data_IF_763107177435
#
_entry.id   IF_763107177435
#
_cell.length_a   1.000
_cell.length_b   1.000
_cell.length_c   1.000
_cell.angle_alpha   90.00
_cell.angle_beta   90.00
_cell.angle_gamma   90.00
#
_symmetry.space_group_name_H-M   'P 1'
#
loop_
_entity.id
_entity.type
_entity.pdbx_description
1 polymer ?
#
# COMPACT_ATOMS: atom_id res chain seq x y z
N UNK A 1 0.89 -19.60 9.55
CA UNK A 1 0.10 -20.07 8.29
C UNK A 1 0.95 -19.65 6.92
N UNK A 2 1.21 -20.11 5.99
CA UNK A 2 2.21 -20.34 4.43
C UNK A 2 0.69 -19.17 3.69
N UNK A 3 1.15 -18.05 3.74
CA UNK A 3 0.45 -16.86 2.84
C UNK A 3 0.76 -17.90 1.55
N UNK A 4 -0.49 -18.17 1.15
CA UNK A 4 -0.94 -18.72 -0.35
C UNK A 4 -0.70 -17.38 -1.57
N UNK A 5 0.14 -16.94 -1.71
CA UNK A 5 0.90 -16.36 -2.65
C UNK A 5 -0.16 -16.15 -3.99
N UNK A 6 -0.33 -15.45 -4.05
CA UNK A 6 -1.39 -14.87 -5.40
C UNK A 6 -0.71 -15.42 -7.01
N UNK A 7 -1.27 -16.72 -6.97
CA UNK A 7 -0.27 -17.33 -8.40
C UNK A 7 -0.80 -16.25 -9.64
N UNK A 8 -0.08 -15.28 -10.17
CA UNK A 8 -0.01 -14.61 -11.01
C UNK A 8 -0.43 -15.90 -12.92
N UNK A 9 -1.15 -15.06 -13.39
CA UNK A 9 -1.23 -15.73 -14.67
C UNK A 9 0.33 -15.19 -15.66
N UNK A 10 1.10 -16.18 -15.56
CA UNK A 10 1.89 -15.29 -16.62
C UNK A 10 2.07 -15.87 -18.52
N UNK A 11 1.97 -14.91 -18.73
CA UNK A 11 2.41 -14.82 -20.45
C UNK A 11 3.30 -14.40 -20.96
N UNK A 12 4.21 -15.05 -22.25
CA UNK A 12 5.25 -15.17 -22.46
C UNK A 12 5.21 -14.96 -23.93
N UNK A 13 5.69 -13.58 -24.49
CA UNK A 13 5.76 -13.45 -25.93
C UNK A 13 7.56 -13.41 -26.33
N UNK A 14 7.76 -14.40 -27.21
CA UNK A 14 9.12 -14.67 -27.75
C UNK A 14 9.05 -14.59 -29.08
N UNK A 15 10.45 -13.21 -29.58
CA UNK A 15 10.57 -13.22 -31.10
C UNK A 15 12.21 -13.54 -31.30
N UNK A 16 12.69 -14.81 -31.45
CA UNK A 16 13.93 -15.23 -31.88
C UNK A 16 14.38 -14.65 -32.53
N UNK A 17 13.72 -13.75 -33.80
CA UNK A 17 14.68 -13.20 -34.73
C UNK A 17 15.16 -11.94 -34.66
N UNK A 18 14.17 -11.20 -33.55
CA UNK A 18 15.09 -9.89 -33.13
C UNK A 18 15.50 -10.35 -31.38
N UNK A 19 15.90 -11.51 -31.01
CA UNK A 19 16.44 -11.51 -29.70
C UNK A 19 15.56 -11.21 -28.58
N UNK A 20 14.44 -10.83 -28.51
CA UNK A 20 13.26 -10.26 -27.34
C UNK A 20 12.25 -11.66 -26.73
N UNK A 21 12.30 -11.32 -25.69
CA UNK A 21 11.44 -12.26 -24.79
C UNK A 21 10.74 -11.13 -23.67
N UNK A 22 9.37 -11.07 -23.79
CA UNK A 22 8.51 -10.70 -23.47
C UNK A 22 7.55 -11.30 -22.38
N UNK A 23 7.68 -10.90 -21.11
CA UNK A 23 6.85 -11.37 -19.75
C UNK A 23 6.00 -10.57 -19.49
N UNK A 24 4.71 -11.09 -19.56
CA UNK A 24 3.54 -9.59 -19.09
C UNK A 24 2.90 -11.00 -17.71
N UNK A 25 2.60 -10.15 -16.67
CA UNK A 25 2.38 -10.64 -15.20
C UNK A 25 0.85 -9.55 -15.70
N UNK A 26 -0.56 -10.87 -15.28
CA UNK A 26 -1.66 -10.03 -15.32
C UNK A 26 -2.36 -10.31 -13.84
N UNK A 27 -3.76 -9.58 -14.17
CA UNK A 27 -4.76 -9.85 -13.26
C UNK A 27 -4.03 -8.85 -11.69
N UNK A 28 -3.18 -8.36 -11.52
CA UNK A 28 -2.80 -7.33 -10.64
C UNK A 28 -3.43 -6.22 -9.88
N UNK A 29 -4.04 -5.99 -10.14
CA UNK A 29 -5.23 -4.64 -10.32
C UNK A 29 -5.40 -4.73 -8.70
N UNK A 30 -5.95 -5.98 -7.57
CA UNK A 30 -6.18 -6.01 -6.48
C UNK A 30 -5.14 -6.11 -5.76
N UNK A 31 -4.11 -6.24 -6.10
CA UNK A 31 -3.17 -7.09 -5.28
C UNK A 31 -2.62 -6.27 -4.28
N UNK A 32 -2.73 -5.03 -4.16
CA UNK A 32 -2.44 -4.75 -2.59
C UNK A 32 -3.46 -4.62 -2.02
N UNK A 33 -5.00 -4.31 -2.31
CA UNK A 33 -6.22 -4.13 -1.54
C UNK A 33 -5.98 -5.95 -0.97
N UNK A 34 -6.22 -6.89 -1.93
CA UNK A 34 -6.00 -8.08 -1.04
C UNK A 34 -5.11 -8.66 0.08
N UNK A 35 -4.16 -8.18 -0.52
CA UNK A 35 -3.40 -8.41 0.92
C UNK A 35 -3.65 -7.72 2.27
N UNK A 36 -3.99 -6.40 2.49
CA UNK A 36 -4.28 -5.47 2.95
C UNK A 36 -5.82 -6.31 3.85
N UNK A 37 -6.86 -6.79 2.97
CA UNK A 37 -8.10 -7.56 3.88
C UNK A 37 -7.45 -8.67 4.39
N UNK A 38 -6.37 -9.11 3.62
CA UNK A 38 -6.13 -10.83 4.46
C UNK A 38 -5.13 -10.48 5.50
N UNK A 39 -4.79 -9.64 5.45
CA UNK A 39 -3.80 -9.26 6.40
C UNK A 39 -4.21 -8.32 7.84
N UNK A 40 -5.33 -7.74 7.92
CA UNK A 40 -5.85 -7.32 8.53
C UNK A 40 -6.73 -7.54 9.49
N UNK A 41 -7.23 -7.60 11.23
CA UNK A 41 -8.30 -8.14 11.17
C UNK A 41 -9.58 -6.54 10.60
N UNK A 42 -10.66 -7.22 10.61
CA UNK A 42 -12.26 -6.58 10.04
C UNK A 42 -11.94 -5.55 11.05
N UNK A 43 -11.78 -5.49 12.79
CA UNK A 43 -12.28 -4.40 13.73
C UNK A 43 -10.99 -3.53 13.28
N UNK A 44 -10.06 -3.20 12.83
CA UNK A 44 -8.51 -2.76 12.77
C UNK A 44 -9.21 -1.42 12.32
N UNK A 45 -8.95 -0.20 12.89
CA UNK A 45 -8.84 1.33 11.86
C UNK A 45 -8.01 0.98 10.82
N UNK A 46 -7.19 0.30 10.48
CA UNK A 46 -6.86 -0.16 8.79
C UNK A 46 -7.72 -0.80 7.49
N UNK A 47 -8.20 -1.56 8.12
CA UNK A 47 -8.85 -2.00 7.29
C UNK A 47 -10.52 -1.05 7.07
N UNK A 48 -11.00 -0.31 7.60
CA UNK A 48 -11.87 0.50 7.70
C UNK A 48 -11.31 1.92 6.93
N UNK A 49 -9.66 2.35 7.18
CA UNK A 49 -9.38 3.51 6.70
C UNK A 49 -9.45 2.95 4.96
N UNK A 50 -8.88 2.18 4.61
CA UNK A 50 -8.76 1.58 3.82
C UNK A 50 -9.91 1.69 2.34
N UNK A 51 -11.41 1.18 2.97
CA UNK A 51 -12.49 1.14 2.74
C UNK A 51 -13.44 2.39 2.34
N UNK A 52 -12.50 3.81 2.63
CA UNK A 52 -13.46 4.48 2.27
C UNK A 52 -13.05 4.90 0.94
N UNK A 53 -14.64 5.51 0.40
CA UNK A 53 -15.11 5.44 -1.33
C UNK A 53 -14.44 6.61 -1.80
N UNK A 54 -13.58 7.50 -1.26
CA UNK A 54 -12.33 8.37 -1.60
C UNK A 54 -11.20 7.70 -1.54
N UNK A 55 -10.68 7.19 -0.91
CA UNK A 55 -8.99 6.50 -0.77
C UNK A 55 -8.83 4.50 -1.45
N UNK A 56 -9.86 4.02 -1.92
CA UNK A 56 -10.02 3.01 -2.64
C UNK A 56 -9.32 3.02 -4.02
N UNK A 57 -9.37 3.96 -4.92
CA UNK A 57 -8.76 4.17 -5.79
C UNK A 57 -7.56 3.70 -6.35
N UNK A 58 -6.84 5.03 -5.16
CA UNK A 58 -5.18 5.21 -4.94
C UNK A 58 -4.08 3.63 -4.74
N UNK A 59 -5.47 2.67 -3.97
CA UNK A 59 -4.23 1.63 -3.50
C UNK A 59 -5.00 0.51 -4.65
N UNK A 60 -5.28 0.64 -5.83
CA UNK A 60 -5.37 -0.14 -7.16
C UNK A 60 -4.08 -0.36 -7.65
N UNK A 61 -3.84 -1.22 -8.54
CA UNK A 61 -2.60 -1.14 -8.96
C UNK A 61 -2.86 -1.23 -10.52
N UNK A 62 -1.58 -1.32 -11.46
CA UNK A 62 -1.70 -1.40 -12.54
C UNK A 62 -2.41 -2.75 -13.12
N UNK A 63 -3.69 -3.31 -14.22
CA UNK A 63 -3.81 -4.75 -14.14
C UNK A 63 -2.27 -5.88 -14.67
N UNK A 64 -1.96 -4.86 -15.14
CA UNK A 64 -0.50 -5.85 -15.63
C UNK A 64 0.84 -5.21 -15.69
N UNK A 65 1.99 -6.21 -15.22
CA UNK A 65 3.52 -5.55 -15.43
C UNK A 65 4.40 -6.72 -16.87
N UNK A 66 4.64 -5.90 -17.36
CA UNK A 66 5.41 -6.18 -18.60
C UNK A 66 7.46 -5.98 -18.12
N UNK A 67 7.60 -7.18 -18.15
CA UNK A 67 9.21 -6.97 -18.34
C UNK A 67 10.02 -7.88 -19.37
N UNK A 68 10.64 -6.72 -20.10
CA UNK A 68 11.31 -7.22 -21.57
C UNK A 68 12.90 -8.07 -21.07
N UNK A 69 13.33 -8.97 -21.98
CA UNK A 69 14.91 -9.32 -21.69
C UNK A 69 14.80 -9.07 -23.44
N UNK A 70 16.46 -8.72 -23.53
CA UNK A 70 16.91 -8.79 -25.13
C UNK A 70 17.90 -8.60 -25.16
N UNK A 71 18.43 -9.83 -26.07
CA UNK A 71 19.69 -10.18 -26.32
C UNK A 71 20.71 -9.63 -26.84
N UNK A 72 21.96 -9.43 -26.07
CA UNK A 72 22.82 -8.57 -26.71
C UNK A 72 23.54 -9.17 -28.05
N UNK A 73 24.78 -7.94 -28.37
CA UNK A 73 25.10 -8.81 -29.56
C UNK A 73 26.01 -9.64 -29.99
N UNK A 74 26.86 -10.21 -29.00
CA UNK A 74 27.23 -11.22 -28.46
C UNK A 74 26.92 -12.26 -27.48
N UNK A 75 26.11 -12.15 -27.07
CA UNK A 75 25.26 -13.26 -26.58
C UNK A 75 24.47 -14.58 -27.38
N UNK A 76 24.42 -15.71 -26.67
CA UNK A 76 23.63 -17.44 -27.07
C UNK A 76 22.02 -16.74 -27.07
N UNK A 77 21.50 -17.49 -27.77
CA UNK A 77 20.04 -17.33 -27.76
C UNK A 77 19.88 -18.22 -26.85
N UNK A 78 19.15 -17.98 -25.72
CA UNK A 78 18.82 -19.03 -24.42
C UNK A 78 17.63 -18.59 -24.15
N UNK A 79 16.02 -19.00 -24.52
CA UNK A 79 14.75 -18.94 -24.27
C UNK A 79 14.42 -18.84 -23.32
N UNK A 80 15.04 -19.86 -22.28
CA UNK A 80 14.49 -20.06 -21.06
C UNK A 80 15.25 -19.01 -20.12
N UNK A 81 16.31 -18.46 -20.06
CA UNK A 81 17.12 -17.44 -19.39
C UNK A 81 16.41 -16.26 -19.88
N UNK A 82 16.09 -15.89 -20.86
CA UNK A 82 15.42 -14.66 -21.57
C UNK A 82 14.19 -14.43 -21.03
N UNK A 83 13.62 -15.91 -20.77
CA UNK A 83 12.23 -15.60 -20.19
C UNK A 83 12.26 -15.75 -18.06
N UNK A 84 13.17 -16.08 -17.90
CA UNK A 84 13.45 -15.78 -16.58
C UNK A 84 13.85 -14.32 -16.39
N UNK A 85 14.23 -13.85 -16.85
CA UNK A 85 15.06 -12.19 -16.81
C UNK A 85 14.07 -11.60 -17.43
N UNK A 86 12.67 -11.67 -18.07
CA UNK A 86 11.85 -10.90 -18.47
C UNK A 86 10.62 -11.09 -17.43
N UNK A 87 10.67 -11.80 -16.82
CA UNK A 87 9.41 -12.59 -15.52
C UNK A 87 10.25 -11.41 -14.33
N UNK A 88 11.52 -11.64 -14.13
CA UNK A 88 12.27 -11.19 -12.93
C UNK A 88 12.05 -9.72 -13.08
N UNK A 89 12.21 -8.85 -14.68
CA UNK A 89 12.10 -7.50 -14.49
C UNK A 89 10.27 -6.98 -14.65
N UNK A 90 9.59 -7.89 -14.95
CA UNK A 90 8.17 -8.06 -14.53
C UNK A 90 7.65 -7.88 -13.08
N UNK A 91 8.28 -8.98 -12.54
CA UNK A 91 8.04 -8.86 -11.13
C UNK A 91 8.42 -7.60 -10.60
N UNK A 92 9.94 -7.25 -10.52
CA UNK A 92 10.21 -6.08 -10.05
C UNK A 92 9.57 -4.57 -9.81
N UNK A 93 8.64 -4.65 -11.26
CA UNK A 93 8.24 -3.18 -11.78
C UNK A 93 6.79 -3.72 -10.86
N UNK A 94 6.22 -4.77 -10.29
CA UNK A 94 4.97 -5.01 -9.71
C UNK A 94 4.84 -4.63 -8.09
N UNK A 95 6.34 -5.25 -7.59
CA UNK A 95 6.96 -5.00 -6.81
C UNK A 95 7.03 -3.73 -5.98
N UNK A 96 7.96 -3.00 -6.84
CA UNK A 96 7.92 -1.61 -6.92
C UNK A 96 6.47 -0.77 -6.36
N UNK A 97 5.27 -1.01 -7.31
CA UNK A 97 3.66 -0.56 -7.69
C UNK A 97 3.07 -1.24 -6.40
N UNK A 98 3.36 -1.96 -5.43
CA UNK A 98 3.27 -2.92 -4.54
C UNK A 98 3.63 -1.74 -3.04
N UNK A 99 4.81 -1.74 -3.05
CA UNK A 99 5.13 -1.02 -1.81
C UNK A 99 5.07 0.81 -1.75
N UNK A 100 5.07 0.96 -3.13
CA UNK A 100 4.62 2.50 -3.43
C UNK A 100 2.73 2.54 -2.78
N UNK A 101 2.26 1.83 -3.09
CA UNK A 101 0.60 1.64 -1.85
C UNK A 101 0.79 1.34 -0.50
N UNK A 102 1.64 0.44 -0.16
CA UNK A 102 2.11 0.20 0.87
C UNK A 102 2.30 1.47 1.95
N UNK A 103 3.37 1.88 1.44
CA UNK A 103 3.73 3.40 1.95
C UNK A 103 2.49 4.63 1.50
N UNK A 104 2.00 4.56 0.59
CA UNK A 104 0.89 5.30 0.75
C UNK A 104 -0.27 5.49 1.96
N UNK A 105 -0.33 3.73 2.30
CA UNK A 105 -0.83 3.48 3.48
C UNK A 105 -0.55 3.98 4.60
N UNK A 106 0.44 3.69 4.93
CA UNK A 106 1.37 4.26 5.96
C UNK A 106 1.13 5.53 6.50
N UNK A 107 1.26 6.75 5.59
CA UNK A 107 1.07 7.76 5.22
C UNK A 107 -0.53 8.12 5.86
N UNK A 108 -1.33 7.72 4.89
CA UNK A 108 -2.68 7.59 5.34
C UNK A 108 -3.07 7.63 6.70
N UNK A 109 -2.24 6.60 7.18
CA UNK A 109 -2.40 5.70 8.88
C UNK A 109 -1.85 7.11 10.19
N UNK A 110 -0.66 7.55 9.54
CA UNK A 110 0.00 8.39 10.63
C UNK A 110 -0.75 9.82 9.81
N UNK A 111 -1.27 10.30 9.15
CA UNK A 111 -2.02 11.38 9.28
C UNK A 111 -3.83 11.19 9.83
N UNK A 112 -4.36 10.03 9.72
CA UNK A 112 -5.51 10.24 11.06
C UNK A 112 -4.98 9.95 12.24
N UNK A 113 -3.67 9.16 12.68
CA UNK A 113 -3.59 9.54 13.84
C UNK A 113 -3.50 11.00 14.45
N UNK A 114 -2.61 11.52 13.81
CA UNK A 114 -2.09 13.22 13.97
C UNK A 114 -3.79 13.79 14.01
N UNK A 115 -4.29 13.15 13.15
CA UNK A 115 -6.13 14.10 13.45
C UNK A 115 -6.19 13.66 15.00
N UNK A 116 -6.21 12.84 15.25
CA UNK A 116 -6.82 12.13 16.47
C UNK A 116 -6.32 12.69 17.43
N UNK A 117 -4.61 12.78 17.57
CA UNK A 117 -3.78 13.50 18.56
C UNK A 117 -4.00 14.78 19.24
N UNK A 118 -4.51 15.43 17.86
CA UNK A 118 -4.60 17.26 17.86
C UNK A 118 -6.45 17.67 18.28
N UNK A 119 -6.93 16.01 18.13
CA UNK A 119 -8.57 16.24 18.56
C UNK A 119 -8.48 15.82 20.52
N UNK A 120 -7.88 15.10 20.40
CA UNK A 120 -7.47 14.60 22.31
C UNK A 120 -6.80 15.94 22.70
N UNK A 121 -6.00 16.27 22.43
CA UNK A 121 -5.09 17.73 23.27
C UNK A 121 -5.88 18.90 23.13
N UNK A 122 -6.59 18.77 21.90
CA UNK A 122 -7.85 20.41 21.89
C UNK A 122 -8.81 20.39 23.16
N UNK A 123 -9.32 18.50 23.36
CA UNK A 123 -10.56 18.53 24.73
C UNK A 123 -9.50 18.38 25.95
N UNK A 124 -8.66 18.37 26.05
CA UNK A 124 -7.27 18.13 27.04
C UNK A 124 -7.51 19.54 27.58
N UNK A 125 -7.02 20.36 26.78
CA UNK A 125 -6.89 21.56 27.07
C UNK A 125 -8.34 22.49 27.40
N UNK A 126 -9.68 21.93 26.18
CA UNK A 126 -10.94 22.49 27.20
C UNK A 126 -11.33 21.88 28.85
N UNK A 127 -11.02 20.79 29.16
CA UNK A 127 -11.22 20.03 30.15
C UNK A 127 -10.34 21.20 31.18
N UNK A 128 -8.99 21.24 31.03
CA UNK A 128 -8.39 22.05 32.13
C UNK A 128 -8.58 23.43 31.99
N UNK A 129 -9.05 24.67 31.58
CA UNK A 129 -9.95 25.57 31.02
C UNK A 129 -11.30 25.71 32.17
N UNK A 130 -11.70 24.19 31.93
CA UNK A 130 -13.29 24.22 32.72
C UNK A 130 -12.76 24.50 34.17
N UNK A 131 -11.99 23.60 34.36
CA UNK A 131 -11.60 23.16 35.84
C UNK A 131 -10.97 24.52 36.60
N UNK A 132 -10.12 25.08 35.99
CA UNK A 132 -9.70 26.08 36.38
C UNK A 132 -10.60 27.44 36.59
N UNK A 133 -11.81 27.57 35.93
CA UNK A 133 -12.84 28.26 35.72
C UNK A 133 -13.86 28.06 37.03
N UNK A 134 -13.86 26.91 37.57
CA UNK A 134 -14.61 25.77 38.31
C UNK A 134 -13.75 26.29 39.77
N UNK A 135 -12.75 26.41 40.17
CA UNK A 135 -11.85 26.51 41.14
C UNK A 135 -11.81 27.74 41.36
N UNK A 136 -11.73 28.68 40.72
CA UNK A 136 -12.05 30.14 40.88
C UNK A 136 -13.56 30.38 40.72
N UNK A 137 -14.48 29.89 40.69
CA UNK A 137 -15.67 30.06 41.06
C UNK A 137 -16.11 29.58 42.45
N UNK A 138 -15.35 28.63 43.07
CA UNK A 138 -15.27 28.18 43.86
C UNK A 138 -14.60 28.66 45.08
N UNK A 139 -13.23 29.37 44.95
CA UNK A 139 -12.49 29.94 45.79
C UNK A 139 -13.26 31.38 46.05
N UNK A 140 -14.17 31.95 44.78
CA UNK A 140 -14.75 33.24 45.28
C UNK A 140 -15.84 33.11 46.14
N UNK A 141 -16.27 32.15 46.42
CA UNK A 141 -17.35 31.68 47.04
C UNK A 141 -17.11 31.54 48.33
N UNK A 142 -15.99 30.71 48.89
CA UNK A 142 -15.59 30.46 50.01
C UNK A 142 -14.90 32.02 50.90
N UNK A 143 -14.56 33.07 50.14
CA UNK A 143 -14.53 33.90 50.66
C UNK A 143 -15.08 35.07 50.64
N UNK A 144 -16.24 34.91 50.60
CA UNK A 144 -17.34 35.60 51.37
C UNK A 144 -17.86 35.33 52.38
#
# INVERSE_FOLDING_TARGET
>A
MAHQGIRHKVQYFVNKEKGIVVARINDCKRDFLSFLVNSCDQNSLAYHASFSDKDYDQFLMPHSFVGVAQLGENDIWDEELGKQIAYQRAKQKRDASFFKRANMAVRLYERELDKLCNLFDAYGKRLSNNNEYREKKIAEKIQK
#
